data_IF_369209126813
#
_entry.id   IF_369209126813
#
_cell.length_a   1.000
_cell.length_b   1.000
_cell.length_c   1.000
_cell.angle_alpha   90.00
_cell.angle_beta   90.00
_cell.angle_gamma   90.00
#
_symmetry.space_group_name_H-M   'P 1'
#
loop_
_entity.id
_entity.type
_entity.pdbx_description
1 polymer ?
#
# COMPACT_ATOMS: atom_id res chain seq x y z
N UNK A 1 -1.77 21.48 -12.53
CA UNK A 1 -1.54 20.16 -13.08
C UNK A 1 -2.06 18.65 -12.49
N UNK A 2 -2.92 18.32 -12.97
CA UNK A 2 -3.89 16.85 -12.24
C UNK A 2 -2.97 16.11 -12.54
N UNK A 3 -2.53 15.44 -11.39
CA UNK A 3 -1.06 14.39 -11.75
C UNK A 3 -2.06 13.31 -12.25
N UNK A 4 -2.29 12.56 -13.23
CA UNK A 4 -2.60 11.73 -13.41
C UNK A 4 -2.33 10.34 -12.44
N UNK A 5 -2.97 10.03 -11.47
CA UNK A 5 -2.58 8.48 -10.81
C UNK A 5 -3.30 7.61 -10.77
N UNK A 6 -2.65 6.48 -10.71
CA UNK A 6 -3.11 4.83 -11.54
C UNK A 6 -3.70 4.62 -10.20
N UNK A 7 -3.73 4.96 -8.86
CA UNK A 7 -3.95 4.41 -7.66
C UNK A 7 -4.09 5.57 -6.42
N UNK A 8 -5.20 5.42 -5.66
CA UNK A 8 -6.39 6.39 -4.65
C UNK A 8 -5.70 5.75 -3.40
N UNK A 9 -5.34 6.52 -2.27
CA UNK A 9 -5.15 6.09 -0.71
C UNK A 9 -6.90 5.89 -0.75
N UNK A 10 -6.66 4.49 -0.17
CA UNK A 10 -8.05 4.17 0.28
C UNK A 10 -7.97 3.04 -1.38
N UNK A 11 -7.54 2.88 -2.03
CA UNK A 11 -7.71 1.56 -3.02
C UNK A 11 -7.65 0.45 -2.48
N UNK A 12 -8.24 -0.57 -2.57
CA UNK A 12 -8.51 -2.08 -2.36
C UNK A 12 -7.40 -2.77 -3.58
N UNK A 13 -6.31 -3.21 -3.34
CA UNK A 13 -5.73 -3.95 -3.68
C UNK A 13 -5.39 -5.60 -3.81
N UNK A 14 -4.63 -6.06 -4.80
CA UNK A 14 -4.56 -7.59 -4.15
C UNK A 14 -2.91 -7.62 -5.44
N UNK A 15 -2.11 -8.33 -4.35
CA UNK A 15 -0.65 -8.60 -4.87
C UNK A 15 -0.89 -9.82 -6.23
N UNK A 16 -0.34 -10.71 -6.73
CA UNK A 16 -0.35 -11.36 -7.85
C UNK A 16 -0.22 -12.89 -7.24
N UNK A 17 0.13 -12.68 -5.95
CA UNK A 17 0.45 -14.31 -4.90
C UNK A 17 -1.13 -13.88 -4.05
N UNK A 18 -2.27 -12.95 -4.13
CA UNK A 18 -3.25 -13.01 -4.08
C UNK A 18 -3.52 -12.25 -2.12
N UNK A 19 -2.33 -11.79 -1.85
CA UNK A 19 -2.56 -11.17 -0.68
C UNK A 19 -3.34 -9.66 -0.74
N UNK A 20 -4.20 -9.33 0.39
CA UNK A 20 -4.91 -8.32 0.42
C UNK A 20 -4.33 -7.37 0.95
N UNK A 21 -4.20 -5.52 0.62
CA UNK A 21 -3.70 -4.51 0.76
C UNK A 21 -4.60 -3.44 0.37
N UNK A 22 -4.09 -2.16 1.07
CA UNK A 22 -4.96 -1.38 0.65
C UNK A 22 -3.99 -0.17 0.67
N UNK A 23 -4.15 0.74 -0.20
CA UNK A 23 -3.07 2.30 -0.92
C UNK A 23 -3.15 2.81 0.18
N UNK A 24 -2.00 3.26 0.49
CA UNK A 24 -2.43 4.10 1.68
C UNK A 24 -1.66 5.83 1.63
N UNK A 25 -1.72 7.09 2.03
CA UNK A 25 -1.61 8.19 2.07
C UNK A 25 -0.11 8.18 2.19
N UNK A 26 0.64 9.77 1.83
CA UNK A 26 1.87 9.92 2.30
C UNK A 26 2.29 9.96 3.61
N UNK A 27 1.07 10.59 4.89
CA UNK A 27 1.12 10.65 5.73
C UNK A 27 1.21 9.56 6.68
N UNK A 28 0.41 8.11 6.04
CA UNK A 28 -0.10 7.27 6.78
C UNK A 28 1.55 5.97 6.65
N UNK A 29 1.79 6.52 5.52
CA UNK A 29 3.26 5.79 4.83
C UNK A 29 4.63 6.57 5.54
N UNK A 30 4.55 7.43 6.23
CA UNK A 30 5.38 7.98 6.98
C UNK A 30 5.67 7.39 8.20
N UNK A 31 4.31 7.05 8.90
CA UNK A 31 3.97 7.10 10.35
C UNK A 31 4.08 5.47 9.95
N UNK A 32 3.79 4.85 8.81
CA UNK A 32 4.18 3.07 8.96
C UNK A 32 5.56 3.11 8.96
N UNK A 33 6.22 3.64 8.48
CA UNK A 33 8.07 3.35 7.57
C UNK A 33 8.02 3.45 9.64
N UNK A 34 8.12 4.05 10.82
CA UNK A 34 8.41 4.27 11.75
C UNK A 34 7.62 3.28 12.80
N UNK A 35 6.68 2.66 12.58
CA UNK A 35 5.82 2.09 13.48
C UNK A 35 6.17 0.73 12.90
N UNK A 36 6.04 0.30 11.66
CA UNK A 36 5.63 -1.24 11.34
C UNK A 36 6.82 -1.59 10.60
N UNK A 37 6.62 -2.92 10.52
CA UNK A 37 7.98 -3.68 9.47
C UNK A 37 7.72 -4.03 7.98
N UNK A 38 8.32 -3.20 7.01
CA UNK A 38 8.45 -3.90 5.82
C UNK A 38 8.61 -4.82 5.60
N UNK A 39 7.77 -5.72 4.66
CA UNK A 39 7.11 -7.26 4.39
C UNK A 39 8.35 -7.63 3.12
N UNK A 40 8.55 -6.81 2.45
CA UNK A 40 9.49 -7.18 1.13
C UNK A 40 9.08 -8.17 0.29
N UNK A 41 7.68 -7.83 0.19
CA UNK A 41 6.77 -8.95 -0.89
C UNK A 41 6.70 -8.93 -1.95
N UNK A 42 7.02 -9.73 -3.17
CA UNK A 42 7.56 -9.59 -3.97
C UNK A 42 6.81 -8.85 -4.95
N UNK A 43 7.48 -8.32 -5.80
CA UNK A 43 7.09 -7.08 -6.75
C UNK A 43 7.15 -5.88 -6.05
N UNK A 44 7.55 -5.77 -4.63
CA UNK A 44 7.95 -4.45 -3.95
C UNK A 44 8.92 -4.29 -5.07
N UNK A 45 8.73 -2.41 -4.92
CA UNK A 45 10.08 -1.43 -5.20
C UNK A 45 11.28 -1.40 -4.56
N UNK A 46 12.02 -2.61 -5.21
CA UNK A 46 13.70 -2.33 -4.42
C UNK A 46 14.84 -1.77 -5.68
N UNK A 47 14.85 -0.45 -5.14
CA UNK A 47 16.45 0.53 -5.95
C UNK A 47 16.86 1.16 -4.86
N UNK A 48 18.45 0.05 -4.74
CA UNK A 48 19.39 0.57 -3.48
C UNK A 48 20.17 1.97 -3.40
N UNK A 49 20.19 2.46 -2.92
CA UNK A 49 20.38 4.14 -2.41
C UNK A 49 19.25 5.09 -2.95
N UNK A 50 18.23 4.78 -3.13
CA UNK A 50 16.94 5.45 -3.60
C UNK A 50 15.99 5.87 -2.55
N UNK A 51 15.44 6.79 -2.37
CA UNK A 51 14.48 7.01 -1.15
C UNK A 51 13.12 6.72 -1.77
N UNK A 52 12.30 6.12 -0.84
CA UNK A 52 11.33 5.86 -1.68
C UNK A 52 10.22 7.49 -1.64
N UNK A 53 9.37 7.81 -2.86
CA UNK A 53 8.77 8.20 -3.35
C UNK A 53 7.47 8.35 -4.21
N UNK A 54 6.22 8.05 -2.78
CA UNK A 54 5.30 7.81 -3.27
C UNK A 54 4.83 8.63 -4.30
N UNK A 55 4.47 8.07 -5.79
CA UNK A 55 3.66 8.76 -6.98
C UNK A 55 2.37 8.75 -7.54
N UNK A 56 2.22 7.20 -6.77
CA UNK A 56 0.87 6.65 -6.92
C UNK A 56 0.74 6.23 -8.55
N UNK A 57 1.94 5.93 -9.51
CA UNK A 57 1.76 5.47 -10.47
C UNK A 57 3.02 4.37 -10.96
N UNK A 58 4.45 4.59 -10.23
CA UNK A 58 5.10 3.73 -10.09
C UNK A 58 5.35 3.15 -8.47
N UNK A 59 5.58 4.17 -7.79
CA UNK A 59 5.67 4.01 -6.24
C UNK A 59 4.31 4.01 -5.30
N UNK A 60 3.75 2.76 -5.54
CA UNK A 60 2.32 3.00 -4.08
C UNK A 60 2.35 1.75 -3.06
N UNK A 61 2.40 3.16 -2.04
CA UNK A 61 3.09 2.53 -0.49
C UNK A 61 1.45 1.62 -0.30
N UNK A 62 1.63 0.67 0.01
CA UNK A 62 0.42 -0.33 0.30
C UNK A 62 0.62 -1.05 1.96
N UNK A 63 -0.41 -1.14 3.14
CA UNK A 63 -0.99 -1.37 3.79
C UNK A 63 -1.28 -3.03 3.62
N UNK A 64 -0.72 -3.94 4.54
CA UNK A 64 -1.22 -5.52 3.86
C UNK A 64 -2.38 -5.60 5.10
N UNK A 65 -2.89 -6.78 5.31
CA UNK A 65 -3.77 -7.64 6.69
C UNK A 65 -3.07 -8.09 7.76
N UNK A 66 -1.51 -8.20 7.09
CA UNK A 66 -0.82 -8.84 8.68
C UNK A 66 0.18 -8.05 8.93
N UNK A 67 -0.27 -6.85 8.86
CA UNK A 67 0.30 -5.21 9.43
C UNK A 67 1.42 -5.38 8.87
N UNK A 68 1.99 -5.33 8.28
CA UNK A 68 3.28 -4.79 7.22
C UNK A 68 3.12 -4.11 6.02
N UNK A 69 4.00 -3.12 6.08
CA UNK A 69 3.77 -2.05 4.45
C UNK A 69 4.79 -2.53 3.61
N UNK A 70 4.53 -2.29 2.16
CA UNK A 70 5.49 -2.39 1.13
C UNK A 70 5.15 -1.32 0.24
N UNK A 71 6.17 -0.36 -0.29
CA UNK A 71 5.98 0.30 -1.95
C UNK A 71 5.68 -0.43 -3.03
N UNK A 72 4.77 -0.74 -3.76
CA UNK A 72 4.76 -1.87 -4.54
C UNK A 72 4.94 -0.89 -5.86
N UNK A 73 5.18 -1.80 -6.98
CA UNK A 73 5.14 -1.22 -8.63
C UNK A 73 3.59 -1.33 -8.96
N UNK A 74 3.35 -0.88 -9.63
CA UNK A 74 1.84 -0.81 -10.52
C UNK A 74 1.52 -2.24 -11.02
N UNK A 75 2.73 -2.36 -11.31
CA UNK A 75 2.48 -3.87 -12.41
C UNK A 75 2.85 -5.10 -11.84
N UNK A 76 2.63 -5.06 -10.57
CA UNK A 76 2.72 -6.45 -9.42
C UNK A 76 1.39 -6.06 -8.44
N UNK A 77 0.19 -5.37 -8.38
CA UNK A 77 -0.70 -4.88 -7.69
C UNK A 77 -1.84 -4.76 -8.77
N UNK A 78 -3.01 -5.32 -8.51
CA UNK A 78 -4.63 -5.52 -9.07
C UNK A 78 -5.29 -4.62 -8.07
N UNK A 79 -6.15 -3.68 -8.68
CA UNK A 79 -7.15 -2.94 -8.23
C UNK A 79 -8.34 -4.28 -7.61
N UNK A 80 -8.58 -3.85 -6.51
CA UNK A 80 -9.97 -5.24 -6.04
C UNK A 80 -11.15 -4.39 -5.41
N UNK A 81 -12.33 -3.60 -5.95
CA UNK A 81 -13.16 -2.88 -5.66
C UNK A 81 -13.96 -3.60 -5.07
N UNK A 82 -13.66 -5.23 -5.37
CA UNK A 82 -15.17 -6.22 -4.85
C UNK A 82 -14.12 -7.03 -4.02
N UNK A 83 -13.34 -6.63 -2.87
CA UNK A 83 -12.90 -7.25 -1.71
C UNK A 83 -13.46 -7.23 -0.87
N UNK A 84 -13.78 -8.95 -0.31
CA UNK A 84 -14.75 -9.24 0.92
C UNK A 84 -14.69 -8.24 1.86
N UNK A 85 -15.94 -7.49 1.96
CA UNK A 85 -15.91 -6.13 3.44
C UNK A 85 -15.77 -7.08 4.88
N UNK A 86 -15.26 -8.02 5.10
CA UNK A 86 -14.35 -8.49 6.29
C UNK A 86 -13.26 -8.17 6.26
N UNK A 87 -12.58 -8.18 4.86
CA UNK A 87 -11.19 -7.99 4.56
C UNK A 87 -10.30 -6.49 4.82
N UNK A 88 -11.59 -5.57 4.02
CA UNK A 88 -11.37 -4.49 4.00
C UNK A 88 -11.62 -3.38 4.90
N UNK A 89 -12.39 -4.08 6.37
CA UNK A 89 -12.90 -3.59 7.62
C UNK A 89 -11.39 -3.64 7.83
N UNK A 90 -10.94 -5.17 8.35
CA UNK A 90 -9.32 -4.93 9.13
C UNK A 90 -8.58 -4.01 8.53
N UNK A 91 -8.71 -4.01 6.80
CA UNK A 91 -7.42 -3.02 6.53
C UNK A 91 -7.47 -1.38 6.74
N UNK A 92 -8.86 -1.46 7.08
CA UNK A 92 -9.25 0.02 7.46
C UNK A 92 -8.89 0.29 8.86
N UNK A 93 -9.23 -0.54 9.57
CA UNK A 93 -8.45 -0.54 11.03
C UNK A 93 -7.07 -0.58 11.52
N UNK A 94 -6.48 -1.34 10.05
CA UNK A 94 -5.26 -0.86 10.58
C UNK A 94 -4.61 0.17 9.76
N UNK A 95 -5.51 0.55 8.73
CA UNK A 95 -4.90 2.20 9.09
C UNK A 95 -5.27 3.30 10.12
N UNK A 96 -6.36 3.13 10.84
CA UNK A 96 -7.01 3.94 11.56
C UNK A 96 -5.70 3.90 12.91
N UNK A 97 -5.07 2.65 13.07
CA UNK A 97 -4.15 2.70 14.19
C UNK A 97 -2.81 3.29 14.00
N UNK A 98 -3.01 3.24 12.86
CA UNK A 98 -1.78 4.37 12.08
C UNK A 98 -2.31 6.10 12.12
N UNK A 99 -3.31 6.66 11.87
CA UNK A 99 -4.05 7.95 12.19
C UNK A 99 -4.23 8.37 13.14
N UNK A 100 -4.03 7.72 14.86
CA UNK A 100 -3.35 8.81 15.83
C UNK A 100 -2.13 9.19 16.10
#
# INVERSE_FOLDING_TARGET
MNRKRLFESGDTVTTFTGQAGMVISEKIFAKARDSLKEGRRPGHYFAPGCCHNPDYVIQIPVLFEDGTYDVMRAMNIRKAPDLPEERRANLQRLIDNQTG
#
